data_IF_485882281935
#
_entry.id   IF_485882281935
#
_cell.length_a   1.000
_cell.length_b   1.000
_cell.length_c   1.000
_cell.angle_alpha   90.00
_cell.angle_beta   90.00
_cell.angle_gamma   90.00
#
_symmetry.space_group_name_H-M   'P 1'
#
loop_
_entity.id
_entity.type
_entity.pdbx_description
1 polymer ?
#
# COMPACT_ATOMS: atom_id res chain seq x y z
N UNK A 1 -6.61 -21.42 -16.76
CA UNK A 1 -6.81 -20.03 -17.53
C UNK A 1 -5.87 -19.00 -17.42
N UNK A 2 -6.05 -18.34 -18.48
CA UNK A 2 -4.89 -17.82 -18.96
C UNK A 2 -4.39 -16.56 -17.79
N UNK A 3 -3.35 -16.08 -17.88
CA UNK A 3 -3.14 -14.88 -17.33
C UNK A 3 -4.18 -13.44 -17.46
N UNK A 4 -4.15 -13.29 -18.97
CA UNK A 4 -5.39 -12.55 -19.42
C UNK A 4 -6.68 -12.39 -18.48
N UNK A 5 -6.75 -13.87 -18.83
CA UNK A 5 -8.75 -14.05 -17.79
C UNK A 5 -8.80 -13.62 -16.64
N UNK A 6 -7.39 -13.78 -16.11
CA UNK A 6 -7.03 -13.66 -14.35
C UNK A 6 -7.44 -12.27 -13.94
N UNK A 7 -6.45 -11.27 -15.24
CA UNK A 7 -6.30 -10.01 -14.97
C UNK A 7 -7.69 -9.43 -15.40
N UNK A 8 -8.12 -9.70 -16.06
CA UNK A 8 -10.12 -9.41 -16.77
C UNK A 8 -10.97 -9.59 -15.57
N UNK A 9 -10.71 -11.04 -15.01
CA UNK A 9 -11.42 -11.24 -14.02
C UNK A 9 -11.26 -10.01 -12.85
N UNK A 10 -10.39 -9.76 -12.39
CA UNK A 10 -10.20 -8.62 -11.13
C UNK A 10 -10.57 -7.38 -11.52
N UNK A 11 -10.03 -6.56 -12.88
CA UNK A 11 -10.46 -5.80 -13.12
C UNK A 11 -12.23 -5.40 -13.44
N UNK A 12 -12.95 -6.72 -13.32
CA UNK A 12 -14.30 -7.03 -13.72
C UNK A 12 -14.87 -6.60 -12.48
N UNK A 13 -14.21 -7.51 -11.15
CA UNK A 13 -14.46 -7.68 -9.78
C UNK A 13 -14.54 -6.18 -9.13
N UNK A 14 -13.51 -5.14 -9.38
CA UNK A 14 -13.30 -4.06 -9.01
C UNK A 14 -14.62 -3.27 -9.57
N UNK A 15 -14.95 -1.88 -8.87
CA UNK A 15 -15.98 -1.13 -9.41
C UNK A 15 -14.91 0.41 -9.67
N UNK A 16 -15.97 1.15 -10.32
CA UNK A 16 -15.52 2.33 -11.08
C UNK A 16 -16.12 3.53 -10.33
N UNK A 17 -16.36 3.59 -9.05
CA UNK A 17 -16.88 4.65 -8.29
C UNK A 17 -16.38 5.96 -8.13
N UNK A 18 -15.06 5.75 -7.82
CA UNK A 18 -14.12 6.60 -7.33
C UNK A 18 -13.69 7.99 -8.81
N UNK A 19 -14.94 8.80 -9.33
CA UNK A 19 -14.59 9.21 -10.30
C UNK A 19 -14.29 9.27 -11.73
N UNK A 20 -15.39 7.74 -11.67
CA UNK A 20 -15.77 7.53 -12.72
C UNK A 20 -15.58 5.91 -13.32
N UNK A 21 -15.55 6.09 -14.63
CA UNK A 21 -14.70 5.01 -15.12
C UNK A 21 -12.94 5.04 -15.49
N UNK A 22 -12.11 3.72 -15.30
CA UNK A 22 -10.99 3.99 -15.17
C UNK A 22 -10.57 3.70 -17.04
N UNK A 23 -9.79 4.14 -17.20
CA UNK A 23 -9.51 4.54 -18.91
C UNK A 23 -8.06 3.55 -18.90
N UNK A 24 -8.59 2.49 -20.30
CA UNK A 24 -7.21 1.90 -20.07
C UNK A 24 -6.21 2.27 -20.47
N UNK A 25 -6.10 3.57 -21.37
CA UNK A 25 -4.85 4.21 -21.62
C UNK A 25 -4.23 5.11 -20.53
N UNK A 26 -4.80 5.33 -19.33
CA UNK A 26 -4.32 6.33 -18.70
C UNK A 26 -4.41 5.62 -17.02
N UNK A 27 -4.54 4.41 -16.59
CA UNK A 27 -4.42 3.64 -15.46
C UNK A 27 -3.14 3.41 -15.38
N UNK A 28 -3.08 3.27 -13.92
CA UNK A 28 -1.73 2.60 -13.24
C UNK A 28 -1.57 0.74 -13.86
N UNK A 29 -2.74 0.34 -13.89
CA UNK A 29 -3.19 -0.86 -13.97
C UNK A 29 -2.72 -1.91 -15.41
N UNK A 30 -1.30 -1.91 -15.71
CA UNK A 30 -0.54 -2.05 -16.59
C UNK A 30 0.15 -3.83 -16.00
N UNK A 31 0.36 -4.43 -17.83
CA UNK A 31 1.16 -5.62 -17.57
C UNK A 31 2.58 -4.39 -17.63
N UNK A 32 3.49 -5.02 -16.96
CA UNK A 32 4.68 -3.81 -16.41
C UNK A 32 5.83 -5.27 -17.03
N UNK A 33 5.10 -6.39 -17.43
CA UNK A 33 6.61 -7.29 -17.64
C UNK A 33 5.69 -8.79 -18.13
N UNK A 34 6.47 -9.11 -19.14
CA UNK A 34 6.33 -10.81 -19.73
C UNK A 34 4.69 -11.08 -20.39
N UNK A 35 4.59 -12.03 -21.26
CA UNK A 35 3.59 -12.26 -21.38
C UNK A 35 2.20 -12.74 -20.76
N UNK A 36 0.89 -12.39 -21.34
CA UNK A 36 -0.25 -12.87 -20.81
C UNK A 36 -1.18 -13.87 -21.17
N UNK A 37 -0.61 -14.19 -22.48
CA UNK A 37 -1.76 -15.35 -23.16
C UNK A 37 -1.30 -16.98 -22.93
N UNK A 38 -0.46 -17.01 -21.53
CA UNK A 38 0.26 -18.33 -20.78
C UNK A 38 -1.06 -18.60 -19.89
N UNK A 39 -0.93 -20.03 -19.55
CA UNK A 39 -1.64 -20.71 -18.67
C UNK A 39 -1.07 -19.84 -17.11
N UNK A 40 -2.20 -19.73 -16.52
CA UNK A 40 -1.46 -19.27 -14.73
C UNK A 40 -1.56 -20.15 -14.33
N UNK A 41 0.03 -20.56 -13.38
CA UNK A 41 -0.02 -21.44 -12.88
C UNK A 41 0.30 -21.48 -11.30
N UNK A 42 0.00 -19.72 -10.68
CA UNK A 42 0.23 -19.54 -9.60
C UNK A 42 0.38 -17.67 -9.52
N UNK A 43 -0.24 -17.58 -8.11
CA UNK A 43 -0.33 -16.03 -8.22
C UNK A 43 0.72 -15.45 -6.45
N UNK A 44 1.34 -14.49 -6.63
CA UNK A 44 1.94 -14.08 -6.15
C UNK A 44 1.08 -12.48 -5.66
N UNK A 45 0.69 -11.58 -4.50
CA UNK A 45 0.16 -10.48 -4.41
C UNK A 45 1.23 -10.25 -3.26
N UNK A 46 1.59 -8.73 -3.88
CA UNK A 46 2.45 -7.99 -2.94
C UNK A 46 2.49 -6.12 -3.27
N UNK A 47 2.95 -5.35 -2.70
CA UNK A 47 3.13 -4.10 -2.98
C UNK A 47 4.48 -3.95 -3.95
N UNK A 48 5.46 -4.52 -3.72
CA UNK A 48 6.13 -3.98 -4.89
C UNK A 48 7.17 -5.41 -5.13
N UNK A 49 6.90 -5.74 -6.18
CA UNK A 49 7.92 -6.28 -6.99
C UNK A 49 9.62 -6.40 -6.67
N UNK A 50 10.11 -6.97 -5.56
CA UNK A 50 11.63 -6.54 -5.43
C UNK A 50 11.96 -7.93 -5.74
N UNK A 51 13.38 -8.00 -6.07
CA UNK A 51 13.99 -8.67 -6.96
C UNK A 51 13.63 -10.27 -5.88
N UNK A 52 13.75 -9.98 -4.77
CA UNK A 52 12.86 -11.35 -3.54
C UNK A 52 11.73 -11.77 -4.28
N UNK A 53 10.83 -10.98 -3.91
CA UNK A 53 9.35 -11.40 -4.31
C UNK A 53 9.43 -12.03 -5.10
N UNK A 54 10.28 -11.72 -6.72
CA UNK A 54 10.33 -12.63 -7.42
C UNK A 54 10.69 -13.74 -7.45
N UNK A 55 11.80 -14.23 -6.90
CA UNK A 55 12.66 -15.60 -6.61
C UNK A 55 11.82 -16.41 -5.67
N UNK A 56 10.86 -15.17 -4.78
CA UNK A 56 10.39 -16.36 -3.85
C UNK A 56 8.65 -16.70 -4.73
N UNK A 57 8.30 -16.14 -5.64
CA UNK A 57 6.63 -16.20 -6.81
C UNK A 57 7.83 -17.49 -7.50
N UNK A 58 8.64 -17.23 -7.93
CA UNK A 58 9.00 -18.35 -8.69
C UNK A 58 9.57 -19.31 -7.98
N UNK A 59 10.09 -19.28 -6.83
CA UNK A 59 10.17 -20.92 -5.85
C UNK A 59 8.65 -21.83 -4.92
N UNK A 60 7.47 -20.71 -5.12
CA UNK A 60 6.20 -21.25 -5.10
C UNK A 60 5.41 -21.28 -6.73
N UNK A 61 5.73 -21.66 -7.54
CA UNK A 61 5.46 -21.84 -8.75
C UNK A 61 4.90 -20.85 -9.50
N UNK A 62 4.31 -19.93 -8.75
CA UNK A 62 3.62 -18.89 -9.09
C UNK A 62 4.14 -18.11 -10.73
N UNK A 63 3.67 -18.05 -11.81
CA UNK A 63 4.10 -17.50 -12.83
C UNK A 63 3.85 -15.66 -13.06
N UNK A 64 2.94 -15.55 -12.13
CA UNK A 64 2.01 -14.06 -11.85
C UNK A 64 2.44 -13.26 -10.74
N UNK A 65 3.02 -12.39 -10.54
CA UNK A 65 2.94 -11.54 -9.62
C UNK A 65 1.95 -10.40 -9.81
N UNK A 66 0.99 -9.91 -8.87
CA UNK A 66 -0.03 -8.64 -9.02
C UNK A 66 0.28 -7.77 -7.80
N UNK A 67 1.30 -6.54 -8.36
CA UNK A 67 1.81 -5.77 -7.52
C UNK A 67 0.84 -4.36 -7.42
N UNK A 68 1.28 -3.54 -6.56
CA UNK A 68 0.57 -2.22 -6.63
C UNK A 68 1.13 -0.95 -7.12
N UNK A 69 2.85 -1.27 -6.57
CA UNK A 69 4.01 -0.48 -7.20
C UNK A 69 4.41 -0.24 -8.47
N UNK A 70 4.78 0.54 -9.15
CA UNK A 70 5.54 0.29 -10.32
C UNK A 70 7.35 -0.50 -10.27
N UNK A 71 7.02 -1.51 -10.65
CA UNK A 71 8.01 -2.47 -11.31
C UNK A 71 9.32 -1.73 -11.29
N UNK A 72 9.71 -0.92 -12.07
CA UNK A 72 10.62 0.04 -12.09
C UNK A 72 10.97 1.00 -11.46
N UNK A 73 10.70 1.67 -10.49
CA UNK A 73 11.54 2.60 -9.52
C UNK A 73 11.13 4.00 -9.97
N UNK A 74 9.65 4.21 -10.92
CA UNK A 74 9.33 5.16 -11.02
C UNK A 74 7.20 4.81 -11.46
N UNK A 75 7.18 6.06 -10.88
CA UNK A 75 5.56 5.63 -10.40
C UNK A 75 4.02 5.62 -11.75
N UNK A 76 5.18 6.62 -13.21
CA UNK A 76 4.76 6.75 -14.36
C UNK A 76 5.03 5.26 -15.11
N UNK A 77 5.81 4.15 -14.84
CA UNK A 77 6.20 3.09 -15.56
C UNK A 77 7.41 3.30 -16.69
N UNK A 78 7.41 4.44 -16.68
CA UNK A 78 8.09 5.11 -17.69
C UNK A 78 9.46 4.52 -17.22
N UNK A 79 10.44 3.64 -18.51
CA UNK A 79 12.09 3.24 -18.73
C UNK A 79 12.88 3.17 -19.08
N UNK A 80 13.00 4.27 -20.47
CA UNK A 80 13.20 5.27 -21.57
C UNK A 80 14.70 5.87 -20.72
N UNK A 81 14.63 6.29 -19.32
CA UNK A 81 16.09 6.93 -18.49
C UNK A 81 16.45 5.51 -17.86
N UNK A 82 16.37 4.72 -18.20
CA UNK A 82 16.74 3.36 -17.62
C UNK A 82 17.99 2.49 -18.62
N UNK A 83 18.13 3.08 -19.83
CA UNK A 83 19.06 2.53 -20.90
C UNK A 83 20.40 2.65 -19.99
N UNK A 84 21.12 1.60 -20.27
CA UNK A 84 22.53 1.13 -20.02
C UNK A 84 22.26 1.17 -18.31
N UNK A 85 21.36 1.50 -17.92
CA UNK A 85 21.47 0.78 -15.96
C UNK A 85 21.49 -0.73 -15.71
N UNK A 86 22.25 -0.41 -14.63
CA UNK A 86 23.09 -2.31 -14.50
C UNK A 86 21.91 -3.10 -13.80
N UNK A 87 20.95 -2.11 -12.79
CA UNK A 87 20.15 -2.96 -11.85
C UNK A 87 18.97 -3.37 -12.47
N UNK A 88 18.94 -2.22 -13.44
CA UNK A 88 17.56 -2.30 -14.83
C UNK A 88 17.79 -3.86 -15.43
N UNK A 89 19.33 -3.95 -15.85
CA UNK A 89 19.21 -4.74 -16.26
C UNK A 89 19.36 -6.33 -15.81
N UNK A 90 20.08 -6.47 -14.73
CA UNK A 90 19.57 -7.49 -13.78
C UNK A 90 18.32 -7.75 -13.37
N UNK A 91 17.41 -6.69 -12.94
CA UNK A 91 15.88 -7.33 -12.27
C UNK A 91 15.22 -7.63 -13.86
N UNK A 92 15.49 -7.29 -15.15
CA UNK A 92 14.76 -8.10 -16.16
C UNK A 92 15.90 -9.27 -16.62
N UNK A 93 16.48 -9.61 -16.83
CA UNK A 93 17.47 -10.64 -16.70
C UNK A 93 16.83 -11.94 -15.31
N UNK A 94 16.70 -11.84 -14.25
CA UNK A 94 15.86 -12.41 -13.41
C UNK A 94 14.21 -12.50 -13.40
N UNK A 95 13.56 -11.55 -14.11
CA UNK A 95 12.12 -12.11 -14.46
C UNK A 95 12.45 -12.43 -15.56
N UNK A 96 12.79 -12.69 -16.40
CA UNK A 96 13.03 -13.42 -17.74
C UNK A 96 13.33 -15.35 -17.55
N UNK A 97 15.19 -15.13 -16.48
CA UNK A 97 15.01 -16.60 -16.28
C UNK A 97 13.90 -17.45 -14.92
N UNK A 98 12.76 -16.31 -14.26
CA UNK A 98 12.44 -17.02 -13.85
C UNK A 98 10.64 -17.18 -14.09
N UNK A 99 10.71 -16.85 -15.38
CA UNK A 99 9.19 -16.63 -16.58
C UNK A 99 8.21 -15.98 -15.98
N UNK A 100 8.72 -15.08 -15.12
CA UNK A 100 7.33 -14.34 -14.35
C UNK A 100 6.78 -13.18 -15.08
N UNK A 101 5.45 -12.85 -15.55
CA UNK A 101 4.59 -12.26 -15.65
C UNK A 101 4.30 -11.24 -13.90
N UNK A 102 4.83 -9.73 -14.74
CA UNK A 102 3.85 -8.88 -13.51
C UNK A 102 2.89 -8.34 -13.90
N UNK A 103 2.23 -7.58 -13.50
CA UNK A 103 0.88 -7.04 -13.43
C UNK A 103 0.61 -6.35 -12.26
N UNK A 104 0.61 -4.64 -12.56
CA UNK A 104 0.60 -3.90 -11.74
C UNK A 104 -1.35 -3.49 -11.46
N UNK A 105 -1.47 -3.60 -9.90
CA UNK A 105 -3.07 -3.57 -9.73
C UNK A 105 -3.63 -2.03 -8.90
N UNK A 106 -3.26 -0.74 -8.95
CA UNK A 106 -3.41 0.46 -8.42
C UNK A 106 -4.92 0.61 -8.65
N UNK A 107 -5.41 1.27 -9.53
CA UNK A 107 -6.41 2.02 -9.92
C UNK A 107 -7.79 1.57 -9.82
N UNK A 108 -7.95 0.43 -10.30
CA UNK A 108 -8.84 -0.90 -9.83
C UNK A 108 -9.12 -1.11 -8.47
N UNK A 109 -8.35 -1.60 -7.80
CA UNK A 109 -8.37 -2.04 -6.20
C UNK A 109 -8.12 -0.53 -5.07
N UNK A 110 -8.17 0.66 -5.50
CA UNK A 110 -8.77 1.57 -5.35
C UNK A 110 -10.15 2.18 -5.37
N UNK A 111 -10.33 2.13 -6.64
CA UNK A 111 -11.71 1.94 -6.70
C UNK A 111 -13.14 1.48 -6.49
N UNK A 112 -12.60 0.71 -5.94
CA UNK A 112 -13.55 -0.40 -4.91
C UNK A 112 -13.30 -1.68 -5.44
N UNK A 113 -13.44 -2.56 -4.11
CA UNK A 113 -13.80 -4.17 -4.23
C UNK A 113 -15.14 -4.02 -3.12
N UNK A 114 -16.03 -5.40 -4.29
CA UNK A 114 -17.33 -5.46 -3.38
C UNK A 114 -17.23 -6.07 -1.79
N UNK A 115 -18.17 -5.47 -1.40
CA UNK A 115 -17.57 -6.32 0.71
C UNK A 115 -19.48 -5.23 1.00
N UNK A 116 -19.80 -6.09 1.45
CA UNK A 116 -20.84 -6.19 2.33
C UNK A 116 -22.13 -5.46 1.67
N UNK A 117 -22.42 -5.55 0.22
CA UNK A 117 -23.03 -4.94 -0.70
C UNK A 117 -22.45 -3.56 -1.28
N UNK A 118 -21.80 -3.44 -0.93
CA UNK A 118 -20.76 -1.68 -1.38
C UNK A 118 -19.65 -2.00 -1.54
N UNK A 119 -19.18 -0.85 -2.20
CA UNK A 119 -17.30 -1.09 -2.95
C UNK A 119 -16.86 -0.17 -1.74
N UNK A 120 -15.67 -0.66 -1.62
CA UNK A 120 -14.39 0.03 -0.51
C UNK A 120 -13.53 0.24 -1.01
N UNK A 121 -12.71 0.72 -0.72
CA UNK A 121 -11.34 1.07 -1.08
C UNK A 121 -10.36 -0.63 -0.94
N UNK A 122 -10.33 -0.97 -1.59
CA UNK A 122 -9.07 -2.69 -1.16
C UNK A 122 -8.19 -2.28 -0.68
N UNK A 123 -7.60 -1.29 -0.13
CA UNK A 123 -6.15 -1.44 0.22
C UNK A 123 -6.22 -0.49 1.39
N UNK A 124 -6.89 0.30 1.59
CA UNK A 124 -7.26 1.08 3.53
C UNK A 124 -7.94 -0.24 3.66
N UNK A 125 -9.29 -0.61 3.27
CA UNK A 125 -9.92 -1.83 3.78
C UNK A 125 -8.75 -2.89 4.47
N UNK A 126 -7.88 -3.29 3.76
CA UNK A 126 -6.76 -4.06 4.27
C UNK A 126 -6.44 -3.62 5.31
N UNK A 127 -5.20 -2.64 5.11
CA UNK A 127 -5.11 -1.74 6.59
C UNK A 127 -6.01 -1.42 7.48
N UNK A 128 -7.24 -1.25 7.73
CA UNK A 128 -7.89 -1.53 8.43
C UNK A 128 -8.05 -2.88 9.06
N UNK A 129 -8.69 -3.76 8.73
CA UNK A 129 -8.57 -4.87 8.50
C UNK A 129 -7.25 -5.37 9.66
N UNK A 130 -6.04 -5.48 9.05
CA UNK A 130 -4.92 -5.79 9.29
C UNK A 130 -4.35 -5.06 10.89
N UNK A 131 -4.96 -4.09 10.96
CA UNK A 131 -5.00 -3.44 12.61
C UNK A 131 -5.93 -3.87 13.46
N UNK A 132 -7.02 -4.27 13.18
CA UNK A 132 -7.96 -4.33 13.93
C UNK A 132 -9.42 -3.42 14.27
N UNK A 133 -8.93 -2.23 12.89
CA UNK A 133 -9.24 -1.00 13.50
C UNK A 133 -10.92 -0.80 12.46
N UNK A 134 -11.48 -1.90 11.60
CA UNK A 134 -12.73 -1.37 11.38
C UNK A 134 -14.25 -0.97 12.04
N UNK A 135 -14.20 -1.24 13.37
CA UNK A 135 -15.00 -0.66 14.17
C UNK A 135 -14.45 0.38 14.79
N UNK A 136 -13.56 0.77 14.52
CA UNK A 136 -12.53 2.62 14.53
C UNK A 136 -13.16 3.48 13.45
N UNK A 137 -13.30 3.35 12.52
CA UNK A 137 -13.48 4.01 11.12
C UNK A 137 -14.22 5.05 11.82
N UNK A 138 -13.44 6.11 11.78
CA UNK A 138 -14.33 7.56 11.16
C UNK A 138 -14.84 8.00 9.96
N UNK A 139 -15.90 8.75 9.46
CA UNK A 139 -15.88 9.48 8.01
C UNK A 139 -16.41 8.42 7.24
N UNK A 140 -15.52 8.19 6.35
CA UNK A 140 -15.44 7.68 4.59
C UNK A 140 -15.38 5.96 5.03
N UNK A 141 -16.16 5.31 5.78
CA UNK A 141 -16.10 3.70 5.72
C UNK A 141 -15.63 3.40 4.73
N UNK A 142 -15.85 3.46 3.30
CA UNK A 142 -15.82 3.20 1.70
C UNK A 142 -14.12 3.10 1.75
N UNK A 143 -13.38 4.50 2.59
CA UNK A 143 -11.89 4.34 2.49
C UNK A 143 -11.75 5.07 3.81
N UNK A 144 -11.51 3.93 4.77
CA UNK A 144 -11.07 3.91 6.35
C UNK A 144 -9.78 4.59 6.36
N UNK A 145 -9.39 5.84 6.57
CA UNK A 145 -8.21 6.46 6.77
C UNK A 145 -8.49 7.54 7.69
N UNK A 146 -9.68 7.53 8.45
CA UNK A 146 -9.50 7.99 9.69
C UNK A 146 -10.05 7.03 10.85
N UNK A 147 -9.49 7.38 12.04
CA UNK A 147 -10.04 6.18 13.45
C UNK A 147 -10.07 7.18 14.40
N UNK A 148 -11.58 6.53 15.26
CA UNK A 148 -11.47 6.86 16.61
C UNK A 148 -11.09 5.91 17.36
N UNK A 149 -9.84 5.44 18.27
CA UNK A 149 -9.24 4.44 18.48
C UNK A 149 -9.41 4.93 19.93
N UNK A 150 -9.47 3.27 20.72
CA UNK A 150 -9.31 3.27 22.21
C UNK A 150 -7.89 4.40 23.04
N UNK A 151 -8.14 5.03 23.79
CA UNK A 151 -7.25 6.01 23.78
C UNK A 151 -5.50 5.76 24.35
N UNK A 152 -4.17 5.68 24.01
CA UNK A 152 -3.48 5.45 23.89
C UNK A 152 -2.22 6.47 23.78
N UNK A 153 -0.46 6.47 23.97
CA UNK A 153 0.44 7.50 23.50
C UNK A 153 0.70 7.00 22.71
N UNK A 154 1.10 7.98 21.77
CA UNK A 154 2.14 8.32 20.37
C UNK A 154 3.38 7.07 20.63
N UNK A 155 4.26 6.99 21.62
CA UNK A 155 4.81 5.64 21.59
C UNK A 155 4.28 4.35 21.71
N UNK A 156 3.31 3.84 22.40
CA UNK A 156 2.28 2.97 21.76
C UNK A 156 1.75 2.23 21.02
N UNK A 157 1.45 3.51 20.17
CA UNK A 157 0.77 3.44 18.83
C UNK A 157 1.83 2.69 17.97
N UNK A 158 3.08 3.73 18.09
CA UNK A 158 3.94 3.39 17.07
C UNK A 158 4.57 1.70 17.37
N UNK A 159 4.64 1.48 18.92
CA UNK A 159 5.05 -0.21 18.85
C UNK A 159 3.57 -1.08 18.51
N UNK A 160 2.83 -0.75 18.65
CA UNK A 160 1.76 -1.31 18.12
C UNK A 160 1.70 -1.32 16.42
N UNK A 161 1.77 -0.27 15.60
CA UNK A 161 2.05 -0.55 13.91
C UNK A 161 3.53 -1.37 14.14
N UNK A 162 4.29 -1.16 14.29
CA UNK A 162 5.21 -2.32 14.46
C UNK A 162 5.38 -3.76 14.88
N UNK A 163 4.26 -4.05 15.44
CA UNK A 163 4.31 -5.32 15.47
C UNK A 163 3.23 -5.57 15.24
N UNK A 164 2.14 -5.18 14.47
CA UNK A 164 1.12 -5.76 13.72
C UNK A 164 1.07 -5.50 12.33
N UNK A 165 2.42 -5.00 11.93
CA UNK A 165 2.75 -4.51 10.37
C UNK A 165 4.28 -5.56 10.28
N UNK A 166 4.83 -6.18 11.52
CA UNK A 166 6.03 -6.85 11.50
C UNK A 166 7.24 -5.32 10.81
N UNK A 167 7.42 -4.55 11.14
CA UNK A 167 8.04 -3.92 10.61
C UNK A 167 9.58 -4.00 11.92
N UNK A 168 10.54 -3.72 11.33
CA UNK A 168 11.94 -3.49 11.83
C UNK A 168 11.97 -2.00 13.25
N UNK A 169 11.30 -0.92 12.50
CA UNK A 169 11.20 -0.10 13.54
C UNK A 169 9.98 1.04 12.75
N UNK A 170 10.06 2.37 13.44
CA UNK A 170 9.51 3.39 13.02
C UNK A 170 10.14 4.42 13.53
N UNK A 171 9.61 5.63 13.02
CA UNK A 171 9.73 7.23 13.76
C UNK A 171 8.96 8.28 14.22
N UNK A 172 8.87 8.36 15.11
CA UNK A 172 7.70 9.67 15.47
C UNK A 172 8.47 11.36 15.51
N UNK A 173 7.56 11.80 15.26
CA UNK A 173 7.55 13.59 15.26
C UNK A 173 6.38 14.06 16.61
N UNK A 174 7.16 14.45 17.43
CA UNK A 174 6.09 15.21 18.77
C UNK A 174 6.89 13.97 20.09
N UNK A 175 5.97 14.10 20.99
CA UNK A 175 5.89 13.55 21.87
C UNK A 175 5.65 11.86 21.70
N UNK A 176 6.46 11.00 22.40
CA UNK A 176 5.82 9.67 22.38
C UNK A 176 5.16 9.53 23.65
N UNK A 177 4.75 11.13 24.72
CA UNK A 177 3.66 10.28 25.51
C UNK A 177 2.58 11.40 24.79
N UNK A 178 2.41 11.72 24.07
CA UNK A 178 1.18 12.64 23.61
C UNK A 178 0.18 11.83 23.69
N UNK A 179 -1.36 12.07 24.04
CA UNK A 179 -2.22 11.07 24.07
C UNK A 179 -2.90 10.99 22.52
N UNK A 180 -3.28 10.06 22.01
CA UNK A 180 -3.78 9.59 20.78
C UNK A 180 -5.31 9.28 20.85
N UNK A 181 -6.06 9.66 20.51
CA UNK A 181 -7.40 8.98 19.92
C UNK A 181 -8.14 8.94 18.76
N UNK A 182 -7.38 10.13 18.32
CA UNK A 182 -8.10 10.12 16.61
C UNK A 182 -6.85 10.12 15.97
N UNK A 183 -6.81 9.52 14.69
CA UNK A 183 -5.89 8.80 14.07
C UNK A 183 -6.13 9.10 12.81
N UNK A 184 -5.46 10.19 11.79
CA UNK A 184 -5.49 10.11 10.20
C UNK A 184 -4.35 9.42 9.50
N UNK A 185 -4.58 8.58 8.00
CA UNK A 185 -4.14 8.03 7.91
C UNK A 185 -3.74 8.98 6.32
N UNK A 186 -3.80 9.65 5.91
CA UNK A 186 -3.11 10.60 4.94
C UNK A 186 -2.91 9.79 3.93
N UNK A 187 -2.92 10.41 2.61
CA UNK A 187 -2.60 9.87 1.00
C UNK A 187 -1.06 11.12 1.68
N UNK A 188 -0.71 10.71 0.55
CA UNK A 188 0.98 11.66 0.37
C UNK A 188 1.55 12.77 1.26
N UNK A 189 2.22 12.63 1.83
CA UNK A 189 2.66 14.11 2.23
C UNK A 189 3.80 14.83 1.25
N UNK A 190 3.30 15.02 -0.16
CA UNK A 190 3.91 15.47 -1.26
C UNK A 190 3.40 17.05 -1.45
N UNK A 191 3.93 18.07 -1.37
CA UNK A 191 3.82 19.40 -1.76
C UNK A 191 2.50 19.93 -1.31
N UNK A 192 1.43 20.09 -2.20
CA UNK A 192 0.27 20.75 -2.29
C UNK A 192 -0.69 19.50 -0.68
N UNK A 193 0.04 18.69 -0.44
CA UNK A 193 -1.03 17.47 0.31
C UNK A 193 -0.34 18.01 1.55
N UNK A 194 0.51 18.44 1.29
CA UNK A 194 0.72 18.71 2.81
C UNK A 194 0.59 19.93 3.82
N UNK A 195 -0.38 20.84 3.03
CA UNK A 195 -0.95 21.64 3.58
C UNK A 195 -2.22 21.31 4.45
N UNK A 196 -3.00 20.85 3.18
CA UNK A 196 -4.20 19.70 3.47
C UNK A 196 -4.57 19.01 4.89
N UNK A 197 -3.49 18.03 4.48
CA UNK A 197 -3.06 17.33 5.96
C UNK A 197 -3.00 18.53 6.82
N UNK A 198 -2.30 18.94 7.35
CA UNK A 198 -1.84 19.87 7.92
C UNK A 198 -3.30 20.75 9.38
N UNK A 199 -3.64 21.17 8.19
CA UNK A 199 -4.97 21.59 8.19
C UNK A 199 -6.21 20.85 8.85
N UNK A 200 -5.99 19.31 8.35
CA UNK A 200 -7.30 18.75 8.83
C UNK A 200 -6.70 18.19 10.43
N UNK A 201 -5.69 18.04 10.33
CA UNK A 201 -4.70 17.67 11.59
C UNK A 201 -4.97 18.50 12.74
N UNK A 202 -4.64 20.11 12.12
CA UNK A 202 -5.56 20.92 13.28
C UNK A 202 -6.89 20.25 13.79
N UNK A 203 -7.73 20.66 13.11
CA UNK A 203 -8.91 20.81 13.21
C UNK A 203 -9.61 19.38 13.81
N UNK A 204 -8.84 18.14 14.10
CA UNK A 204 -9.73 17.01 14.72
C UNK A 204 -9.08 16.20 14.48
N UNK A 205 -7.36 16.00 14.45
CA UNK A 205 -6.61 14.45 14.65
C UNK A 205 -5.69 14.40 15.58
N UNK A 206 -5.21 13.68 16.65
CA UNK A 206 -4.39 13.82 17.32
C UNK A 206 -2.89 13.10 17.37
N UNK A 207 -3.04 12.04 16.68
CA UNK A 207 -1.91 11.48 15.32
C UNK A 207 -2.13 11.23 13.98
N UNK A 208 -1.01 11.07 13.33
CA UNK A 208 -0.74 10.95 11.52
C UNK A 208 -0.35 9.99 11.41
N UNK A 209 -0.92 8.99 11.04
CA UNK A 209 0.23 7.32 10.98
C UNK A 209 0.64 7.56 9.15
N UNK A 210 1.49 7.99 8.54
CA UNK A 210 2.29 8.02 7.49
C UNK A 210 2.84 7.70 6.37
N UNK A 211 2.79 7.82 4.92
CA UNK A 211 3.26 6.65 4.13
C UNK A 211 4.75 7.33 3.95
N UNK A 212 4.75 8.38 4.13
CA UNK A 212 6.03 9.57 3.45
C UNK A 212 6.33 10.59 5.16
N UNK A 213 7.35 11.26 5.12
CA UNK A 213 7.89 12.17 5.90
C UNK A 213 8.78 12.79 5.00
N UNK A 214 7.93 14.29 5.02
CA UNK A 214 9.25 15.42 4.74
C UNK A 214 9.36 16.05 5.63
N UNK A 215 10.67 16.73 6.38
CA UNK A 215 11.28 17.16 7.23
C UNK A 215 10.58 18.50 7.15
N UNK A 216 10.57 19.39 6.67
CA UNK A 216 10.33 20.54 6.49
C UNK A 216 9.11 21.23 6.09
N UNK A 217 7.74 20.31 6.52
CA UNK A 217 6.58 20.47 5.70
C UNK A 217 5.52 20.27 7.40
N UNK A 218 4.75 19.10 7.14
CA UNK A 218 4.03 18.71 7.68
C UNK A 218 4.59 18.29 9.03
N UNK A 219 5.81 17.80 9.02
CA UNK A 219 6.92 17.34 10.16
C UNK A 219 7.09 18.36 11.18
N UNK A 220 7.93 19.41 10.28
CA UNK A 220 7.93 20.37 11.28
C UNK A 220 6.70 21.17 12.33
N UNK A 221 5.50 21.23 11.51
CA UNK A 221 4.07 21.47 12.28
C UNK A 221 4.01 20.53 13.84
N UNK A 222 4.11 19.49 12.89
CA UNK A 222 3.91 18.54 14.29
C UNK A 222 4.71 19.11 15.40
N UNK A 223 6.29 19.20 14.92
CA UNK A 223 7.31 19.45 16.03
C UNK A 223 7.02 20.57 16.86
N UNK A 224 6.88 21.44 16.15
CA UNK A 224 6.32 22.78 16.42
C UNK A 224 5.01 22.49 17.54
N UNK A 225 3.70 22.14 17.10
CA UNK A 225 2.92 21.49 17.83
C UNK A 225 2.87 20.85 19.19
N UNK A 226 4.14 20.05 19.36
CA UNK A 226 4.11 19.59 20.45
C UNK A 226 5.41 20.27 21.03
N UNK A 227 6.37 21.26 20.75
CA UNK A 227 6.70 21.94 21.33
C UNK A 227 6.28 23.22 22.49
N UNK A 228 4.89 23.39 21.44
CA UNK A 228 4.09 24.65 22.42
C UNK A 228 2.81 23.94 23.01
N UNK A 229 2.99 22.29 23.63
CA UNK A 229 2.41 22.06 24.28
C UNK A 229 0.53 21.42 23.56
N UNK A 230 0.67 21.96 22.47
CA UNK A 230 -0.99 21.51 21.86
C UNK A 230 -0.72 19.64 21.53
N UNK A 231 0.35 19.10 21.71
CA UNK A 231 -0.07 17.46 21.80
C UNK A 231 -0.52 16.93 20.64
N UNK A 232 0.33 17.44 19.48
CA UNK A 232 0.64 16.39 18.44
C UNK A 232 1.35 15.75 17.74
N UNK A 233 0.96 14.15 16.90
CA UNK A 233 2.16 13.59 17.25
C UNK A 233 1.80 13.02 15.54
N UNK A 234 2.85 12.29 15.24
CA UNK A 234 3.13 11.87 13.79
C UNK A 234 4.08 10.58 13.73
N UNK A 235 3.48 9.07 12.91
CA UNK A 235 4.35 8.36 13.30
C UNK A 235 4.49 7.81 11.46
N UNK A 236 5.44 7.76 11.21
CA UNK A 236 6.00 7.41 9.85
C UNK A 236 6.45 5.89 9.39
N UNK A 237 5.54 4.70 8.94
CA UNK A 237 5.38 3.51 8.72
C UNK A 237 6.16 3.63 7.92
N UNK A 238 6.08 4.16 6.70
CA UNK A 238 6.73 4.11 5.14
C UNK A 238 5.64 3.82 4.60
N UNK A 239 5.54 4.17 3.32
CA UNK A 239 5.10 3.87 1.66
C UNK A 239 3.61 2.35 1.50
N UNK A 240 5.34 1.47 1.33
CA UNK A 240 4.75 -0.10 1.00
C UNK A 240 4.07 -0.55 2.65
N UNK A 241 4.12 -0.48 3.96
CA UNK A 241 3.46 -0.78 5.19
C UNK A 241 2.12 -0.16 5.57
N UNK A 242 1.76 1.10 4.68
CA UNK A 242 0.46 1.09 4.91
C UNK A 242 -0.49 0.65 3.63
N UNK A 243 0.38 0.54 2.54
CA UNK A 243 -0.85 -0.13 1.75
C UNK A 243 -0.34 -1.93 1.39
N UNK A 244 0.72 -2.16 2.11
CA UNK A 244 0.94 -3.95 1.80
C UNK A 244 -0.23 -4.93 2.21
N UNK A 245 -0.75 -4.55 3.53
CA UNK A 245 -2.10 -5.06 3.95
C UNK A 245 -3.22 -5.30 2.84
N UNK A 246 -3.35 -4.06 1.97
CA UNK A 246 -4.28 -4.72 1.23
C UNK A 246 -4.32 -5.19 -0.27
N UNK A 247 -2.59 -5.83 -0.52
CA UNK A 247 -2.72 -6.64 -1.17
C UNK A 247 -2.48 -7.95 -0.38
N UNK A 248 -2.18 -8.29 0.96
CA UNK A 248 -2.51 -9.82 1.32
C UNK A 248 -3.80 -9.61 1.71
N UNK A 249 -4.79 -8.71 2.30
CA UNK A 249 -6.42 -8.91 2.09
C UNK A 249 -6.82 -9.23 0.85
N UNK A 250 -6.03 -9.09 -0.55
CA UNK A 250 -6.82 -9.26 -1.82
C UNK A 250 -6.99 -10.59 -1.80
N UNK A 251 -5.89 -11.55 -0.83
CA UNK A 251 -6.24 -12.96 -1.63
C UNK A 251 -7.80 -13.26 -0.33
N UNK A 252 -8.86 -12.88 0.48
CA UNK A 252 -9.66 -12.84 0.45
C UNK A 252 -10.71 -13.16 -0.54
N UNK A 253 -10.92 -12.14 -1.64
CA UNK A 253 -11.62 -11.82 -2.51
C UNK A 253 -10.88 -12.64 -4.10
N UNK A 254 -9.99 -12.31 -4.33
CA UNK A 254 -9.38 -12.75 -5.35
C UNK A 254 -9.72 -13.91 -6.23
N UNK A 255 -9.88 -15.53 -5.56
CA UNK A 255 -10.97 -16.37 -5.38
C UNK A 255 -11.93 -16.29 -6.65
N UNK A 256 -13.04 -15.13 -5.55
CA UNK A 256 -14.30 -14.49 -6.19
C UNK A 256 -14.19 -14.05 -7.26
N UNK A 257 -13.19 -12.87 -7.48
CA UNK A 257 -13.10 -12.38 -8.72
C UNK A 257 -12.21 -12.66 -9.87
N UNK A 258 -11.82 -14.12 -9.86
CA UNK A 258 -11.43 -14.61 -10.56
C UNK A 258 -12.75 -15.93 -11.57
N UNK A 259 -13.57 -16.25 -10.70
CA UNK A 259 -13.92 -17.45 -10.59
C UNK A 259 -13.68 -18.60 -10.46
N UNK A 260 -12.11 -18.99 -10.09
CA UNK A 260 -11.60 -20.11 -10.15
C UNK A 260 -10.53 -20.30 -9.28
N UNK A 261 -10.19 -21.71 -8.82
CA UNK A 261 -8.96 -22.20 -8.05
C UNK A 261 -7.71 -21.94 -8.37
N UNK A 262 -7.26 -21.10 -8.48
CA UNK A 262 -5.43 -20.78 -8.98
C UNK A 262 -4.55 -20.35 -7.68
N UNK A 263 -3.48 -20.90 -7.60
CA UNK A 263 -2.74 -21.15 -6.14
C UNK A 263 -2.18 -19.57 -5.97
N UNK A 264 -2.56 -18.83 -4.42
CA UNK A 264 -2.36 -17.69 -4.64
C UNK A 264 -2.24 -17.50 -3.13
N UNK A 265 -0.86 -16.74 -3.03
CA UNK A 265 -0.57 -16.36 -1.93
C UNK A 265 0.63 -14.73 -1.59
N UNK A 266 0.26 -14.25 -0.63
CA UNK A 266 1.01 -13.07 -0.34
C UNK A 266 2.60 -13.20 0.33
N UNK A 267 3.27 -12.08 -0.62
CA UNK A 267 4.71 -12.53 -0.54
C UNK A 267 4.93 -10.86 -0.24
N UNK A 268 5.17 -10.58 1.34
CA UNK A 268 5.56 -9.31 1.59
C UNK A 268 6.79 -8.55 0.57
N UNK A 269 6.68 -6.93 0.38
CA UNK A 269 7.60 -7.02 -0.74
C UNK A 269 9.36 -6.39 0.94
N UNK A 270 8.63 -5.83 1.88
CA UNK A 270 9.71 -5.77 3.54
C UNK A 270 9.61 -4.35 2.84
N UNK A 271 10.64 -3.74 4.19
CA UNK A 271 10.71 -2.59 5.09
C UNK A 271 11.97 -2.36 4.13
N UNK A 272 12.28 -1.58 3.37
CA UNK A 272 13.48 -1.07 2.50
C UNK A 272 14.04 -0.17 3.64
N UNK A 273 13.97 -0.48 4.72
CA UNK A 273 14.83 0.89 5.79
C UNK A 273 15.66 -0.38 6.40
N UNK A 274 16.64 -0.04 7.09
CA UNK A 274 17.59 -0.47 7.92
C UNK A 274 17.67 0.64 9.02
N UNK A 275 17.07 0.31 9.88
CA UNK A 275 17.68 1.12 11.30
C UNK A 275 19.29 0.95 12.06
N UNK A 276 19.33 1.66 12.22
CA UNK A 276 20.34 1.91 13.10
C UNK A 276 20.61 2.91 13.86
N UNK A 277 20.27 1.96 15.56
CA UNK A 277 20.58 2.57 16.81
C UNK A 277 21.93 2.85 17.44
N UNK A 278 22.21 4.03 18.19
CA UNK A 278 23.55 4.43 19.06
C UNK A 278 23.67 3.26 19.62
#
# INVERSE_FOLDING_TARGET
MLISEVIDGVKAYCGHDWGGPIMDDTTRDQVLWGPVDVGCTGIVTTCFASADVIRQAHARGANLIICHEALFWNHGDHTCWLAGNKTFAAKRALLEECGITVWRLHDHIHSGIPEDGRLVDGIFMGLADKLGWRDYVRGDTARPMEFEIPETSAGELARFLVGRLGLAGTRIVGDADARVRTVLVPMHLIGQFDNATTTRMDSGFDCLVTMEATDFTTSEYVRDSAQLGLGKAMICIGHFNVEEPGMEYMLRWLPRAIGADVPASFVASGDPWTYVTA
#
